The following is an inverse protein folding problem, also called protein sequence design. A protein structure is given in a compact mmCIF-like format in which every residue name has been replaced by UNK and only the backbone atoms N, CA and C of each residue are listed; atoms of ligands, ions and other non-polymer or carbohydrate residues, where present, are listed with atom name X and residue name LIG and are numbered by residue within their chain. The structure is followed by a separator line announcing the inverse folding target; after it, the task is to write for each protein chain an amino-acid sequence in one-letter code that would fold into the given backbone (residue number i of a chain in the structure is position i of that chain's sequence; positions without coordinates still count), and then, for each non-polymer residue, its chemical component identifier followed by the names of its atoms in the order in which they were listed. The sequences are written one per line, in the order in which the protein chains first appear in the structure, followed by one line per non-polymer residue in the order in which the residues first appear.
data_IF_389947812290
#
_entry.id   IF_389947812290
#
_cell.length_a   1.000
_cell.length_b   1.000
_cell.length_c   1.000
_cell.angle_alpha   90.00
_cell.angle_beta   90.00
_cell.angle_gamma   90.00
#
_symmetry.space_group_name_H-M   'P 1'
#
loop_
_entity.id
_entity.type
_entity.pdbx_description
1 polymer ?
#
# COMPACT_ATOMS: atom_id res chain seq x y z
N UNK A 1 39.68 0.52 18.71
CA UNK A 1 39.00 -0.40 18.46
C UNK A 1 37.40 -0.57 18.75
N UNK A 2 37.26 -0.22 19.64
CA UNK A 2 35.32 -0.20 19.72
C UNK A 2 34.42 0.19 18.85
N UNK A 3 34.65 1.00 18.12
CA UNK A 3 34.11 1.40 17.05
C UNK A 3 33.71 0.53 15.65
N UNK A 4 34.41 -0.11 15.64
CA UNK A 4 34.66 -1.45 14.72
C UNK A 4 33.42 -2.47 15.02
N UNK A 5 33.47 -3.00 16.40
CA UNK A 5 32.85 -3.90 16.93
C UNK A 5 31.66 -3.38 16.78
N UNK A 6 30.84 -2.41 16.94
CA UNK A 6 29.14 -1.81 17.04
C UNK A 6 29.10 -1.71 15.51
N UNK A 7 29.84 -1.41 14.67
CA UNK A 7 28.94 -1.19 13.03
C UNK A 7 28.96 -2.66 12.79
N UNK A 8 29.95 -3.81 13.44
CA UNK A 8 29.19 -5.22 12.77
C UNK A 8 28.37 -5.84 13.12
N UNK A 9 27.91 -5.34 14.31
CA UNK A 9 26.72 -5.52 15.14
C UNK A 9 25.08 -5.00 14.65
N UNK A 10 25.56 -3.92 14.39
CA UNK A 10 24.31 -2.67 13.94
C UNK A 10 23.84 -3.17 12.28
N UNK A 11 24.94 -3.64 12.04
CA UNK A 11 24.90 -4.35 10.33
C UNK A 11 24.07 -5.33 10.31
N UNK A 12 24.58 -6.21 10.86
CA UNK A 12 24.11 -7.92 11.46
C UNK A 12 22.78 -7.93 12.04
N UNK A 13 22.39 -6.74 13.00
CA UNK A 13 20.87 -6.87 13.71
C UNK A 13 20.01 -5.95 12.31
N UNK A 14 20.39 -5.12 11.37
CA UNK A 14 19.85 -4.53 10.12
C UNK A 14 19.10 -5.29 9.61
N UNK A 15 20.66 -6.22 8.68
CA UNK A 15 20.03 -7.68 8.35
C UNK A 15 19.54 -8.59 8.25
N UNK A 16 19.62 -9.25 9.80
CA UNK A 16 18.59 -9.97 10.78
C UNK A 16 16.96 -9.79 10.72
N UNK A 17 16.84 -7.72 11.01
CA UNK A 17 15.72 -7.10 10.83
C UNK A 17 15.03 -7.58 9.34
N UNK A 18 15.79 -7.25 8.29
CA UNK A 18 15.21 -7.00 6.78
C UNK A 18 15.10 -8.73 6.30
N UNK A 19 15.45 -9.73 6.75
CA UNK A 19 15.95 -11.19 6.84
C UNK A 19 14.28 -11.55 6.93
N UNK A 20 13.51 -11.19 8.39
CA UNK A 20 12.48 -11.08 9.09
C UNK A 20 11.34 -10.85 8.27
N UNK A 21 11.18 -9.52 8.01
CA UNK A 21 10.30 -8.06 7.00
C UNK A 21 10.27 -9.60 5.87
N UNK A 22 11.48 -9.65 4.81
CA UNK A 22 10.89 -10.35 4.08
C UNK A 22 11.04 -11.72 3.90
N UNK A 23 11.14 -12.47 4.99
CA UNK A 23 10.19 -13.86 5.04
C UNK A 23 8.85 -13.82 5.68
N UNK A 24 7.96 -12.59 5.94
CA UNK A 24 7.27 -12.30 6.84
C UNK A 24 6.57 -11.82 4.98
N UNK A 25 6.85 -11.49 4.25
CA UNK A 25 6.49 -10.71 2.92
C UNK A 25 6.20 -12.03 2.01
N UNK A 26 6.98 -12.68 1.99
CA UNK A 26 7.11 -13.65 1.16
C UNK A 26 5.86 -15.10 2.27
N UNK A 27 6.03 -15.19 2.60
CA UNK A 27 4.92 -16.01 3.17
C UNK A 27 3.41 -15.43 3.08
N UNK A 28 2.93 -14.01 3.15
CA UNK A 28 1.87 -13.37 2.90
C UNK A 28 1.81 -13.33 1.28
N UNK A 29 2.81 -13.16 0.48
CA UNK A 29 2.59 -13.61 -1.21
C UNK A 29 2.17 -14.91 -1.55
N UNK A 30 2.81 -16.09 -0.70
CA UNK A 30 2.67 -17.62 -0.82
C UNK A 30 1.11 -18.15 -0.45
N UNK A 31 0.54 -17.23 0.51
CA UNK A 31 -0.83 -17.77 1.19
C UNK A 31 -1.79 -16.56 0.76
N UNK A 32 -1.77 -15.60 -0.62
CA UNK A 32 -2.88 -14.82 -0.84
C UNK A 32 -3.32 -13.76 0.59
N UNK A 33 -2.25 -13.54 1.36
CA UNK A 33 -2.92 -12.62 2.78
C UNK A 33 -3.16 -13.46 3.69
N UNK A 34 -3.30 -15.20 3.91
CA UNK A 34 -3.65 -15.73 5.04
C UNK A 34 -2.93 -15.54 5.97
N UNK A 35 -3.22 -16.33 7.34
CA UNK A 35 -2.48 -16.27 8.28
C UNK A 35 -1.46 -16.82 8.43
N UNK A 36 -0.11 -15.87 8.97
CA UNK A 36 1.07 -16.50 9.19
C UNK A 36 1.45 -16.46 10.70
N UNK A 37 2.10 -17.33 11.59
CA UNK A 37 2.40 -16.93 12.57
C UNK A 37 3.96 -16.66 12.49
N UNK A 38 4.46 -15.95 13.89
CA UNK A 38 5.46 -15.54 14.44
C UNK A 38 6.64 -16.45 14.09
N UNK A 39 5.76 -18.01 15.03
CA UNK A 39 7.13 -19.19 14.54
C UNK A 39 7.40 -19.65 13.22
N UNK A 40 6.22 -19.78 12.11
CA UNK A 40 6.57 -19.70 10.59
C UNK A 40 7.39 -18.70 9.99
N UNK A 41 7.32 -17.09 10.22
CA UNK A 41 8.71 -15.88 9.91
C UNK A 41 9.70 -16.58 10.12
N UNK A 42 9.72 -17.35 11.71
CA UNK A 42 11.35 -17.05 12.28
C UNK A 42 11.69 -18.68 11.34
N UNK A 43 10.94 -19.31 11.10
CA UNK A 43 11.75 -20.38 10.73
C UNK A 43 11.72 -20.30 8.69
N UNK A 44 11.18 -19.34 7.96
CA UNK A 44 11.06 -19.04 6.77
C UNK A 44 12.57 -18.07 6.68
N UNK A 45 12.76 -16.48 8.01
CA UNK A 45 13.98 -16.13 7.91
C UNK A 45 15.00 -16.85 8.18
N UNK A 46 15.32 -18.19 8.80
CA UNK A 46 16.42 -19.04 9.48
C UNK A 46 17.15 -18.32 10.52
N UNK A 47 15.93 -17.74 11.26
CA UNK A 47 16.20 -17.62 12.36
C UNK A 47 15.48 -17.88 13.72
N UNK A 48 16.00 -17.97 15.12
CA UNK A 48 15.51 -18.66 16.05
C UNK A 48 13.94 -17.58 16.62
N UNK A 49 12.56 -18.29 17.13
CA UNK A 49 11.64 -17.29 17.65
C UNK A 49 11.70 -16.20 18.40
N UNK A 50 13.20 -16.54 19.37
CA UNK A 50 13.53 -14.96 20.36
C UNK A 50 13.83 -14.32 19.45
N UNK A 51 14.57 -14.63 18.24
CA UNK A 51 15.30 -13.31 17.63
C UNK A 51 14.31 -12.71 16.81
N UNK A 52 12.88 -13.28 16.37
CA UNK A 52 11.58 -12.22 16.22
C UNK A 52 11.58 -11.24 17.25
N UNK A 53 11.18 -11.75 18.47
CA UNK A 53 11.32 -11.36 19.32
C UNK A 53 11.88 -10.02 19.37
N UNK A 54 13.16 -10.21 19.75
CA UNK A 54 14.09 -9.04 20.06
C UNK A 54 13.96 -7.85 18.95
N UNK A 55 13.20 -8.01 17.75
CA UNK A 55 13.26 -7.13 16.87
C UNK A 55 11.48 -6.67 16.97
N UNK A 56 10.80 -7.51 17.10
CA UNK A 56 9.24 -7.26 16.97
C UNK A 56 8.75 -7.48 18.14
N UNK A 57 8.41 -6.56 19.56
CA UNK A 57 7.41 -7.31 20.35
C UNK A 57 6.44 -8.18 20.33
N UNK A 58 5.65 -7.83 19.73
CA UNK A 58 4.40 -8.98 19.02
C UNK A 58 3.89 -8.92 17.21
N UNK A 59 2.96 -9.34 16.91
CA UNK A 59 2.62 -9.63 15.41
C UNK A 59 2.29 -8.10 15.27
N UNK A 60 1.39 -7.24 15.76
CA UNK A 60 1.29 -5.90 15.15
C UNK A 60 2.24 -5.05 15.20
N UNK A 61 3.10 -5.19 15.85
CA UNK A 61 4.89 -4.07 15.59
C UNK A 61 5.29 -4.63 14.45
N UNK A 62 5.51 -6.23 14.20
CA UNK A 62 5.75 -6.88 13.03
C UNK A 62 5.11 -6.35 11.63
N UNK A 63 4.32 -6.43 11.76
CA UNK A 63 2.91 -6.04 10.43
C UNK A 63 3.12 -4.44 10.33
N UNK A 64 3.16 -3.55 11.31
CA UNK A 64 3.27 -2.22 11.31
C UNK A 64 4.60 -2.16 10.03
N UNK A 65 6.02 -2.52 11.16
CA UNK A 65 6.73 -2.28 10.23
C UNK A 65 6.76 -3.27 8.89
N UNK A 66 6.12 -3.82 8.28
CA UNK A 66 6.67 -4.66 7.46
C UNK A 66 5.55 -4.28 6.68
N UNK A 67 4.55 -3.35 6.95
CA UNK A 67 3.61 -2.64 5.74
C UNK A 67 5.24 -1.33 5.15
N UNK A 68 5.85 -0.92 5.75
CA UNK A 68 7.03 0.41 6.06
C UNK A 68 7.56 -0.53 4.90
N UNK A 69 8.13 -1.17 5.23
CA UNK A 69 9.08 -2.03 4.39
C UNK A 69 9.03 -2.51 2.84
N UNK A 70 7.37 -3.10 2.84
CA UNK A 70 6.89 -2.87 1.27
C UNK A 70 6.35 -1.70 0.80
N UNK A 71 6.50 -0.48 1.32
CA UNK A 71 6.09 0.72 0.71
C UNK A 71 7.42 1.11 0.00
N UNK A 72 8.55 0.87 1.08
CA UNK A 72 9.88 1.32 0.89
C UNK A 72 10.42 0.21 -0.49
N UNK A 73 10.57 -0.73 -0.40
CA UNK A 73 10.68 -1.45 -1.48
C UNK A 73 10.20 -1.42 -2.62
N UNK A 74 9.08 -1.08 -2.83
CA UNK A 74 8.14 -0.88 -4.08
C UNK A 74 8.03 1.09 -4.82
N UNK A 75 9.24 1.91 -3.53
CA UNK A 75 9.35 2.51 -4.05
C UNK A 75 8.25 3.58 -4.47
N UNK A 76 7.37 3.71 -3.14
CA UNK A 76 5.90 4.20 -2.89
C UNK A 76 6.23 6.11 -2.85
N UNK A 77 7.36 6.15 -2.49
CA UNK A 77 7.60 7.72 -2.58
C UNK A 77 7.75 8.10 -3.83
N UNK A 78 8.60 7.21 -4.90
CA UNK A 78 8.52 7.69 -6.41
C UNK A 78 7.01 7.46 -7.05
N UNK A 79 6.47 6.74 -6.71
CA UNK A 79 4.98 6.60 -7.15
C UNK A 79 4.03 7.71 -6.51
N UNK A 80 4.85 8.03 -6.04
CA UNK A 80 3.57 9.13 -5.02
C UNK A 80 4.01 10.36 -5.89
N UNK A 81 5.38 10.83 -5.98
CA UNK A 81 6.16 12.08 -6.92
C UNK A 81 5.56 12.17 -8.46
N UNK A 82 5.56 10.86 -8.93
CA UNK A 82 5.05 10.52 -10.29
C UNK A 82 3.71 10.96 -10.60
N UNK A 83 2.65 10.92 -9.49
CA UNK A 83 1.10 11.07 -9.41
C UNK A 83 1.73 13.19 -9.44
N UNK A 84 1.88 13.27 -8.14
CA UNK A 84 1.65 14.76 -8.05
C UNK A 84 2.63 15.39 -8.67
N UNK A 85 3.65 15.07 -9.66
CA UNK A 85 4.20 15.88 -10.75
C UNK A 85 3.53 15.83 -12.10
N UNK A 86 2.59 14.75 -12.14
CA UNK A 86 1.88 14.68 -13.44
C UNK A 86 1.51 16.02 -14.33
N UNK A 87 1.34 16.03 -15.20
CA UNK A 87 1.62 17.55 -15.74
C UNK A 87 0.02 18.50 -15.56
N UNK A 88 -0.92 17.41 -15.55
CA UNK A 88 -2.90 17.70 -15.13
C UNK A 88 -2.62 16.93 -14.27
N UNK A 89 -4.37 17.43 -13.85
CA UNK A 89 -4.87 16.66 -12.65
C UNK A 89 -5.35 15.88 -13.53
N UNK A 90 -5.82 15.86 -15.14
CA UNK A 90 -6.51 14.05 -15.55
C UNK A 90 -5.29 13.43 -15.51
N UNK A 91 -3.92 13.78 -16.24
CA UNK A 91 -2.73 12.67 -15.79
C UNK A 91 -2.65 12.57 -14.91
N UNK A 92 -2.66 12.72 -13.26
CA UNK A 92 -2.52 12.15 -12.08
C UNK A 92 -3.63 11.05 -11.69
N UNK A 93 -4.92 11.14 -12.53
CA UNK A 93 -5.50 10.03 -12.14
C UNK A 93 -5.54 9.20 -12.76
N UNK A 94 -5.00 9.07 -14.42
CA UNK A 94 -4.28 8.35 -15.04
C UNK A 94 -3.26 7.53 -14.42
N UNK A 95 -1.98 8.27 -14.38
CA UNK A 95 -1.19 8.31 -13.23
C UNK A 95 -1.32 6.84 -12.03
N UNK A 96 -2.21 7.45 -11.26
CA UNK A 96 -2.59 6.59 -9.93
C UNK A 96 -3.35 5.63 -10.63
N UNK A 97 -3.89 4.78 -11.30
CA UNK A 97 -4.89 3.77 -11.84
C UNK A 97 -3.28 3.17 -12.59
N UNK A 98 -2.68 3.05 -13.29
CA UNK A 98 -1.35 2.66 -13.71
C UNK A 98 -0.76 2.21 -12.47
N UNK A 99 -0.34 2.78 -11.47
CA UNK A 99 0.33 2.78 -10.38
C UNK A 99 -0.18 1.82 -9.75
N UNK A 100 -1.52 1.83 -9.35
CA UNK A 100 -2.06 0.81 -8.47
C UNK A 100 -1.93 -0.55 -9.48
N UNK A 101 -2.40 -0.28 -10.62
CA UNK A 101 -2.04 -1.96 -11.37
C UNK A 101 -0.98 -2.38 -11.34
N UNK A 102 0.14 -1.50 -11.23
CA UNK A 102 1.53 -1.93 -10.85
C UNK A 102 1.77 -2.51 -9.37
N UNK A 103 1.26 -1.48 -8.53
CA UNK A 103 1.84 -2.06 -6.98
C UNK A 103 0.81 -3.26 -6.30
N UNK A 104 -0.48 -3.08 -6.67
CA UNK A 104 -1.80 -4.01 -6.09
C UNK A 104 -0.88 -5.32 -6.07
N UNK A 105 -0.67 -5.99 -6.66
CA UNK A 105 -0.23 -7.38 -6.31
C UNK A 105 0.45 -7.87 -5.31
N UNK A 106 1.29 -6.79 -4.77
CA UNK A 106 2.33 -7.19 -3.33
C UNK A 106 1.75 -6.11 -2.58
N UNK A 107 1.00 -4.93 -2.94
CA UNK A 107 0.04 -4.59 -1.53
C UNK A 107 -1.26 -5.85 -1.08
N UNK A 108 -2.05 -6.18 -2.29
CA UNK A 108 -3.22 -7.00 -1.69
C UNK A 108 -2.48 -7.86 -0.81
N UNK A 109 -1.98 -8.63 -0.65
CA UNK A 109 -1.92 -9.74 0.28
C UNK A 109 -1.75 -9.22 1.68
N UNK A 110 -0.57 -7.99 1.89
CA UNK A 110 -0.34 -7.41 3.05
C UNK A 110 -1.49 -6.88 3.68
N UNK A 111 -2.54 -6.04 2.67
CA UNK A 111 -3.45 -5.48 3.02
C UNK A 111 -4.91 -5.78 3.93
N UNK A 112 -4.69 -7.34 3.30
CA UNK A 112 -5.51 -8.48 3.62
C UNK A 112 -5.20 -8.85 4.86
N UNK A 113 -4.06 -9.19 5.24
CA UNK A 113 -3.56 -9.63 6.35
C UNK A 113 -3.65 -8.75 7.51
N UNK A 114 -3.46 -7.05 6.96
CA UNK A 114 -3.50 -6.24 8.03
C UNK A 114 -4.77 -6.09 8.53
N UNK A 115 -5.57 -6.59 7.34
CA UNK A 115 -7.45 -5.93 7.92
C UNK A 115 -7.75 -7.45 8.85
N UNK A 116 -7.32 -8.42 9.05
CA UNK A 116 -7.53 -9.43 10.17
C UNK A 116 -6.81 -9.27 11.47
N UNK A 117 -5.76 -8.39 11.14
CA UNK A 117 -4.86 -8.13 12.31
C UNK A 117 -5.10 -6.98 13.18
N UNK A 118 -5.56 -6.04 12.65
CA UNK A 118 -6.05 -4.94 13.45
C UNK A 118 -7.55 -4.58 13.86
N UNK A 119 -8.60 -5.63 13.90
CA UNK A 119 -9.52 -6.24 14.72
C UNK A 119 -9.27 -6.71 15.93
N UNK A 120 -7.98 -7.04 16.87
CA UNK A 120 -7.34 -7.36 17.68
C UNK A 120 -6.00 -6.98 18.17
N UNK A 121 -5.80 -5.56 17.48
CA UNK A 121 -4.11 -5.25 17.62
C UNK A 121 -4.49 -3.70 17.47
N UNK A 122 -4.11 -3.20 18.20
CA UNK A 122 -4.86 -1.91 18.45
C UNK A 122 -3.56 -0.64 17.69
N UNK A 123 -2.26 -1.27 18.05
CA UNK A 123 -1.14 -0.77 16.95
C UNK A 123 -1.38 -0.40 15.35
N UNK A 124 -1.92 -1.72 15.07
CA UNK A 124 -2.38 -1.69 13.65
C UNK A 124 -3.13 -0.99 13.18
N UNK A 125 -4.43 -1.02 13.86
CA UNK A 125 -5.60 -0.14 13.41
C UNK A 125 -5.19 1.22 13.60
N UNK A 126 -4.49 1.71 14.13
CA UNK A 126 -4.21 2.62 14.26
C UNK A 126 -2.72 3.03 12.85
N UNK A 127 -2.55 2.33 12.63
CA UNK A 127 -1.43 2.14 11.44
C UNK A 127 -2.23 2.20 9.95
N UNK A 128 -3.44 1.42 10.22
CA UNK A 128 -4.08 1.34 9.00
C UNK A 128 -5.54 2.53 9.09
N UNK A 129 -5.82 3.07 9.63
CA UNK A 129 -6.37 4.62 10.00
C UNK A 129 -5.91 5.49 9.23
N UNK A 130 -4.26 5.76 9.76
CA UNK A 130 -3.57 6.71 9.38
C UNK A 130 -3.21 6.32 7.45
N UNK A 131 -3.10 5.26 7.19
CA UNK A 131 -3.20 5.01 5.75
C UNK A 131 -4.25 5.01 5.04
N UNK A 132 -5.70 5.34 5.53
CA UNK A 132 -6.52 5.21 4.93
C UNK A 132 -6.64 6.98 4.97
N UNK A 133 -6.27 7.63 5.64
CA UNK A 133 -6.43 8.94 5.64
C UNK A 133 -5.51 9.71 4.88
N UNK A 134 -4.17 9.06 5.19
CA UNK A 134 -2.87 9.87 4.07
C UNK A 134 -3.48 9.51 2.48
N UNK A 135 -4.28 8.26 2.63
CA UNK A 135 -4.65 8.16 0.76
C UNK A 135 -6.21 9.09 0.37
N UNK A 136 -6.76 9.18 1.34
CA UNK A 136 -7.99 9.86 1.45
C UNK A 136 -7.38 11.73 0.80
N UNK A 137 -6.39 11.98 1.75
CA UNK A 137 -5.84 13.08 1.64
C UNK A 137 -5.38 13.54 0.27
N UNK A 138 -4.47 12.57 -0.15
CA UNK A 138 -3.56 12.39 -1.27
C UNK A 138 -4.70 12.11 -2.50
N UNK A 139 -6.29 11.52 -2.74
CA UNK A 139 -7.63 11.70 -4.06
C UNK A 139 -7.45 13.15 -3.78
N UNK A 140 -7.93 13.90 -2.31
CA UNK A 140 -8.19 15.26 -2.41
C UNK A 140 -7.26 16.18 -3.15
N UNK A 141 -6.14 15.95 -3.07
CA UNK A 141 -5.25 17.11 -3.38
C UNK A 141 -5.42 16.91 -5.34
N UNK A 142 -5.83 15.35 -5.75
CA UNK A 142 -6.08 15.26 -7.17
C UNK A 142 -7.21 16.14 -7.75
N UNK A 143 -8.40 16.17 -6.82
CA UNK A 143 -9.69 16.66 -7.19
C UNK A 143 -9.34 17.88 -7.07
N UNK A 144 -8.94 18.33 -6.16
CA UNK A 144 -8.53 19.85 -5.93
C UNK A 144 -7.63 20.74 -6.62
N UNK A 145 -6.72 19.35 -7.48
CA UNK A 145 -6.07 20.46 -9.02
C UNK A 145 -7.19 20.05 -9.92
N UNK A 146 -8.00 19.04 -10.07
CA UNK A 146 -8.85 18.79 -11.30
C UNK A 146 -9.69 20.29 -11.73
N UNK A 147 -10.45 20.90 -9.68
CA UNK A 147 -11.26 22.08 -9.56
C UNK A 147 -10.07 23.20 -10.09
N UNK A 148 -9.26 23.24 -9.86
CA UNK A 148 -8.36 24.34 -10.06
C UNK A 148 -7.96 24.72 -11.64
N UNK A 149 -8.12 23.44 -12.29
CA UNK A 149 -7.83 23.49 -13.68
C UNK A 149 -8.92 23.77 -14.66
N UNK A 150 -10.27 23.60 -13.81
CA UNK A 150 -11.45 23.80 -13.92
C UNK A 150 -12.17 22.40 -15.39
N UNK A 151 -10.90 21.14 -14.87
CA UNK A 151 -11.62 19.80 -15.10
C UNK A 151 -12.36 19.13 -14.69
N UNK A 152 -12.83 19.61 -13.59
CA UNK A 152 -13.63 18.96 -12.11
C UNK A 152 -14.82 19.06 -13.09
N UNK A 153 -16.14 17.82 -13.26
CA UNK A 153 -17.47 17.76 -13.61
C UNK A 153 -18.00 19.11 -12.80
N UNK A 154 -18.88 19.26 -13.76
CA UNK A 154 -19.86 21.13 -13.46
C UNK A 154 -20.72 19.89 -11.78
N UNK A 155 -20.70 21.08 -11.45
CA UNK A 155 -21.84 20.83 -9.96
C UNK A 155 -21.33 19.55 -9.07
N UNK A 156 -20.32 18.45 -9.08
CA UNK A 156 -19.53 17.76 -8.54
C UNK A 156 -19.03 18.77 -7.38
N UNK A 157 -19.26 18.59 -6.19
CA UNK A 157 -18.36 19.07 -4.94
C UNK A 157 -17.00 17.75 -4.59
N UNK A 158 -15.95 19.07 -4.57
CA UNK A 158 -15.00 18.30 -4.22
C UNK A 158 -14.70 17.35 -3.06
N UNK A 159 -15.26 17.09 -2.24
CA UNK A 159 -15.36 16.13 -0.85
C UNK A 159 -16.28 14.97 -1.43
N UNK A 160 -16.88 15.06 -2.55
CA UNK A 160 -17.84 13.63 -3.26
C UNK A 160 -16.66 13.39 -3.68
N UNK A 161 -16.26 13.88 -4.46
CA UNK A 161 -15.11 13.75 -5.94
C UNK A 161 -13.90 13.38 -5.21
N UNK A 162 -13.60 13.64 -4.01
CA UNK A 162 -12.41 12.96 -3.66
C UNK A 162 -12.73 11.42 -3.02
N UNK A 163 -14.32 11.15 -2.22
CA UNK A 163 -14.87 10.62 -2.10
C UNK A 163 -15.15 9.11 -2.92
N UNK A 164 -15.16 9.97 -3.86
CA UNK A 164 -15.76 8.87 -5.62
C UNK A 164 -14.40 8.01 -5.90
N UNK A 165 -13.36 9.25 -5.97
CA UNK A 165 -11.67 9.15 -6.50
C UNK A 165 -11.28 7.62 -5.39
N UNK A 166 -11.13 7.81 -4.18
CA UNK A 166 -11.06 7.20 -3.27
C UNK A 166 -11.55 5.37 -3.04
N UNK A 167 -12.98 5.85 -3.19
CA UNK A 167 -13.66 4.33 -3.56
C UNK A 167 -13.60 3.33 -4.62
N UNK A 168 -13.27 3.91 -6.21
CA UNK A 168 -13.22 3.56 -7.24
C UNK A 168 -11.34 3.23 -6.92
N UNK A 169 -10.86 3.41 -6.65
CA UNK A 169 -9.35 3.31 -6.52
C UNK A 169 -9.23 2.25 -5.17
N UNK A 170 -9.80 1.55 -4.57
CA UNK A 170 -9.50 1.07 -3.23
C UNK A 170 -8.94 -0.43 -3.46
N UNK A 171 -8.57 -0.77 -2.80
CA UNK A 171 -7.94 -2.72 -3.16
C UNK A 171 -8.59 -3.26 -3.29
N UNK A 172 -10.11 -2.94 -2.64
CA UNK A 172 -11.11 -4.33 -3.04
C UNK A 172 -12.08 -4.02 -4.39
N UNK A 173 -11.80 -2.64 -5.14
CA UNK A 173 -11.82 -2.82 -6.24
C UNK A 173 -10.86 -3.68 -7.14
N UNK A 174 -9.83 -3.51 -6.83
CA UNK A 174 -8.19 -4.57 -7.85
C UNK A 174 -8.89 -5.99 -7.47
N UNK A 175 -9.08 -6.48 -5.74
CA UNK A 175 -9.74 -7.94 -5.58
C UNK A 175 -10.85 -8.33 -6.61
N UNK A 176 -12.12 -7.63 -6.55
CA UNK A 176 -13.57 -7.89 -7.37
C UNK A 176 -13.11 -7.88 -8.78
N UNK A 177 -12.25 -6.50 -9.27
CA UNK A 177 -11.97 -7.05 -11.14
C UNK A 177 -10.98 -7.96 -11.16
N UNK A 178 -9.78 -8.01 -10.58
CA UNK A 178 -8.21 -9.02 -10.82
C UNK A 178 -8.70 -10.01 -10.36
N UNK A 179 -9.04 -10.22 -9.48
CA UNK A 179 -8.99 -11.81 -8.60
C UNK A 179 -10.34 -12.39 -8.66
N UNK A 180 -11.15 -11.85 -8.19
CA UNK A 180 -12.35 -12.61 -8.45
C UNK A 180 -13.07 -12.59 -9.74
N UNK A 181 -13.30 -11.32 -10.62
CA UNK A 181 -13.66 -11.45 -12.22
C UNK A 181 -12.40 -11.59 -12.99
N UNK A 182 -11.18 -12.07 -12.72
CA UNK A 182 -10.03 -12.72 -13.47
C UNK A 182 -10.17 -12.00 -14.50
N UNK A 183 -10.09 -10.48 -14.31
CA UNK A 183 -9.71 -9.24 -15.60
C UNK A 183 -8.10 -9.14 -15.24
N UNK A 184 -7.48 -9.10 -16.86
CA UNK A 184 -6.15 -8.90 -16.55
C UNK A 184 -5.59 -7.16 -15.97
N UNK A 185 -4.53 -7.17 -15.50
CA UNK A 185 -4.01 -6.06 -15.03
C UNK A 185 -4.35 -4.74 -16.01
N UNK A 186 -3.77 -4.73 -17.34
CA UNK A 186 -4.01 -3.67 -18.36
C UNK A 186 -5.58 -3.22 -18.68
N UNK A 187 -6.38 -4.36 -18.62
CA UNK A 187 -7.81 -4.36 -18.09
C UNK A 187 -8.50 -3.22 -17.18
N UNK A 188 -7.87 -3.87 -15.68
CA UNK A 188 -8.03 -3.12 -14.45
C UNK A 188 -7.67 -1.62 -14.85
N UNK A 189 -6.46 -1.65 -15.07
CA UNK A 189 -5.55 0.13 -15.17
C UNK A 189 -6.63 0.90 -16.42
N UNK A 190 -7.12 0.17 -17.63
CA UNK A 190 -8.03 1.10 -18.37
C UNK A 190 -9.43 1.46 -18.29
N UNK A 191 -10.14 0.01 -17.31
CA UNK A 191 -11.35 0.73 -17.03
C UNK A 191 -11.19 1.73 -15.42
N UNK A 192 -11.17 0.98 -14.81
CA UNK A 192 -10.39 2.59 -13.57
C UNK A 192 -9.94 4.09 -14.31
N UNK A 193 -9.37 3.66 -14.82
CA UNK A 193 -9.08 5.18 -15.81
C UNK A 193 -10.16 5.60 -16.36
N UNK A 194 -10.77 5.04 -17.05
CA UNK A 194 -11.82 5.36 -18.31
C UNK A 194 -13.00 5.73 -16.88
N UNK A 195 -13.23 4.86 -16.14
CA UNK A 195 -14.43 5.22 -14.97
C UNK A 195 -14.13 6.55 -14.29
N UNK A 196 -12.38 6.98 -13.41
CA UNK A 196 -12.29 7.95 -13.54
C UNK A 196 -12.44 8.98 -13.85
N UNK A 197 -12.24 9.09 -15.55
CA UNK A 197 -12.53 9.87 -16.15
C UNK A 197 -14.07 10.71 -16.53
N UNK A 198 -14.91 9.58 -16.47
CA UNK A 198 -16.63 9.97 -16.83
C UNK A 198 -16.68 10.36 -15.40
N UNK A 199 -16.67 9.82 -14.54
CA UNK A 199 -17.06 10.03 -13.09
C UNK A 199 -17.10 11.60 -12.78
N UNK A 200 -14.97 12.21 -12.99
CA UNK A 200 -14.76 13.07 -12.03
C UNK A 200 -14.42 14.12 -12.98
N UNK A 201 -14.61 14.14 -14.41
CA UNK A 201 -14.07 15.17 -15.40
C UNK A 201 -15.62 15.95 -16.35
N UNK A 202 -15.55 16.93 -16.39
CA UNK A 202 -16.57 17.37 -17.73
C UNK A 202 -16.18 16.97 -18.55
N UNK A 203 -14.97 16.58 -19.22
CA UNK A 203 -14.52 15.91 -20.62
C UNK A 203 -14.33 14.18 -20.64
N UNK A 204 -14.98 13.72 -21.71
CA UNK A 204 -15.24 11.80 -21.55
C UNK A 204 -13.25 11.64 -21.70
#
# INVERSE_FOLDING_TARGET
MAKRKNKKVDDVAIDTRGRILEAARNLLLKRSGGEVSMAEIAKEAGVSRQAVYLHFADRGSLFVALVKYVDEKRGLQEVLDTIRNAPTGIAALRAMAAAQSRTNPDVWPLARASEAIRRTDEAMEKAWQNRLQDRHSGCKAIVKRLAKEGSLREGLPVDVAADLLWTITSIRTWEDLVLERKRKRSEYEEYVSEVLLRVLTSQP
#
